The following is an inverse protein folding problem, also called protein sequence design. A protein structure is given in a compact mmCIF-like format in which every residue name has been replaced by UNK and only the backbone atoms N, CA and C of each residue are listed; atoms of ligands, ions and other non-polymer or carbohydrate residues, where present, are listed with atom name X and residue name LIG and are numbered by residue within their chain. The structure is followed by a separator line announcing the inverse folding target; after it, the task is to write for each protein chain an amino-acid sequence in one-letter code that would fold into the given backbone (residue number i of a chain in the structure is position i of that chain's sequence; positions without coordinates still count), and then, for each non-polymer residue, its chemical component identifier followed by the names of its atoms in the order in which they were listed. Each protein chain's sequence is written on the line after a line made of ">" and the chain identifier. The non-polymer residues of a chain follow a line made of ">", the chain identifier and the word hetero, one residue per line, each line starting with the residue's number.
data_IF_758794508689
#
_entry.id   IF_758794508689
#
_cell.length_a   1.000
_cell.length_b   1.000
_cell.length_c   1.000
_cell.angle_alpha   90.00
_cell.angle_beta   90.00
_cell.angle_gamma   90.00
#
_symmetry.space_group_name_H-M   'P 1'
#
loop_
_entity.id
_entity.type
_entity.pdbx_description
1 polymer ?
#
# COMPACT_ATOMS: atom_id res chain seq x y z
N UNK A 1 -9.20 13.77 -12.21
CA UNK A 1 -8.76 13.22 -14.21
C UNK A 1 -9.40 12.66 -14.71
N UNK A 2 -10.07 12.96 -15.93
CA UNK A 2 -10.78 12.02 -16.19
C UNK A 2 -10.27 11.25 -17.41
N UNK A 3 -10.92 9.84 -17.32
CA UNK A 3 -10.85 8.59 -18.57
C UNK A 3 -11.30 8.90 -20.08
N UNK A 4 -10.06 8.58 -20.98
CA UNK A 4 -10.37 8.67 -21.92
C UNK A 4 -11.06 7.25 -22.00
N UNK A 5 -12.40 7.03 -22.37
CA UNK A 5 -12.97 5.37 -22.26
C UNK A 5 -12.26 4.93 -23.92
N UNK A 6 -11.86 3.83 -23.84
CA UNK A 6 -11.35 3.16 -24.92
C UNK A 6 -12.38 2.61 -26.25
N UNK A 7 -12.55 2.96 -27.33
CA UNK A 7 -13.22 2.72 -28.19
C UNK A 7 -13.77 1.13 -28.13
N UNK A 8 -12.69 0.24 -28.26
CA UNK A 8 -12.98 -1.50 -28.34
C UNK A 8 -14.15 -1.69 -26.93
N UNK A 9 -13.67 -0.80 -26.30
CA UNK A 9 -14.59 -1.05 -24.89
C UNK A 9 -16.08 -0.86 -24.94
N UNK A 10 -16.39 -0.02 -26.01
CA UNK A 10 -17.92 0.53 -26.38
C UNK A 10 -18.04 -0.12 -27.73
N UNK A 11 -17.22 -1.14 -28.34
CA UNK A 11 -17.92 -2.18 -29.50
C UNK A 11 -19.28 -2.74 -29.59
N UNK A 12 -19.44 -2.94 -28.05
CA UNK A 12 -20.67 -3.94 -28.31
C UNK A 12 -21.66 -2.86 -28.16
N UNK A 13 -21.97 -1.51 -28.29
CA UNK A 13 -22.88 -1.00 -28.30
C UNK A 13 -22.96 0.46 -29.68
N UNK A 14 -21.93 0.12 -30.32
CA UNK A 14 -21.65 0.57 -31.61
C UNK A 14 -22.75 0.91 -32.25
N UNK A 15 -23.11 2.15 -33.31
CA UNK A 15 -24.11 2.28 -33.63
C UNK A 15 -25.50 2.06 -33.40
N UNK A 16 -25.96 2.41 -31.98
CA UNK A 16 -27.23 2.38 -30.94
C UNK A 16 -28.11 3.58 -31.43
N UNK A 17 -27.79 4.61 -32.13
CA UNK A 17 -28.01 5.45 -32.38
C UNK A 17 -28.75 5.89 -33.68
N UNK A 18 -28.45 5.05 -34.62
CA UNK A 18 -28.35 5.10 -35.85
C UNK A 18 -29.55 3.79 -36.16
N UNK A 19 -29.72 2.79 -35.34
CA UNK A 19 -30.20 1.74 -35.91
C UNK A 19 -31.75 1.92 -35.61
N UNK A 20 -32.35 1.12 -35.91
CA UNK A 20 -34.11 0.54 -35.62
C UNK A 20 -34.42 0.23 -34.31
N UNK A 21 -35.49 -0.08 -34.20
CA UNK A 21 -35.98 -0.17 -32.84
C UNK A 21 -36.18 -1.81 -32.15
N UNK A 22 -35.64 -2.52 -33.23
CA UNK A 22 -35.24 -3.90 -33.08
C UNK A 22 -33.72 -4.46 -33.11
N UNK A 23 -33.22 -3.49 -33.72
CA UNK A 23 -31.94 -3.44 -34.04
C UNK A 23 -31.18 -3.32 -32.65
N UNK A 24 -31.52 -2.02 -32.46
CA UNK A 24 -31.47 -1.25 -30.78
C UNK A 24 -31.32 -2.39 -29.55
N UNK A 25 -32.95 -3.28 -29.67
CA UNK A 25 -32.49 -4.24 -28.54
C UNK A 25 -31.87 -5.47 -29.05
N UNK A 26 -31.82 -6.11 -29.99
CA UNK A 26 -30.50 -6.83 -30.14
C UNK A 26 -29.30 -6.08 -29.69
N UNK A 27 -28.97 -4.90 -30.07
CA UNK A 27 -27.49 -4.78 -29.48
C UNK A 27 -27.50 -4.21 -27.95
N UNK A 28 -28.66 -4.00 -27.13
CA UNK A 28 -28.42 -4.26 -25.68
C UNK A 28 -28.68 -5.73 -25.26
N UNK A 29 -29.26 -6.23 -25.72
CA UNK A 29 -29.07 -8.00 -25.39
C UNK A 29 -27.83 -8.71 -25.93
N UNK A 30 -27.06 -8.25 -26.89
CA UNK A 30 -26.05 -8.36 -26.97
C UNK A 30 -24.78 -8.16 -25.84
N UNK A 31 -25.09 -6.89 -25.74
CA UNK A 31 -24.27 -6.08 -24.81
C UNK A 31 -24.58 -7.29 -22.86
N UNK A 32 -25.86 -8.22 -22.88
CA UNK A 32 -26.15 -8.45 -22.04
C UNK A 32 -26.89 -7.57 -20.96
N UNK A 33 -27.25 -6.30 -21.37
CA UNK A 33 -27.98 -5.70 -21.15
C UNK A 33 -29.65 -6.03 -20.97
N UNK A 34 -30.55 -5.95 -20.08
CA UNK A 34 -31.92 -6.26 -19.81
C UNK A 34 -32.31 -4.84 -19.39
N UNK A 35 -33.69 -4.26 -19.94
CA UNK A 35 -34.28 -3.12 -19.98
C UNK A 35 -34.59 -3.48 -18.37
N UNK A 36 -34.82 -2.35 -16.99
CA UNK A 36 -34.61 -2.64 -15.69
C UNK A 36 -35.67 -0.91 -15.45
N UNK A 37 -36.05 -1.14 -14.31
CA UNK A 37 -36.77 -0.29 -13.56
C UNK A 37 -35.96 1.49 -13.86
N UNK A 38 -34.79 1.45 -13.24
CA UNK A 38 -34.05 1.95 -13.70
C UNK A 38 -33.43 3.09 -15.06
N UNK A 39 -33.40 2.45 -15.86
CA UNK A 39 -33.74 2.46 -17.02
C UNK A 39 -35.03 3.39 -17.67
N UNK A 40 -36.05 2.67 -16.93
CA UNK A 40 -37.21 4.02 -17.16
C UNK A 40 -36.80 5.17 -16.58
N UNK A 41 -36.69 5.12 -15.08
CA UNK A 41 -36.17 6.69 -14.52
C UNK A 41 -35.42 7.18 -14.83
N UNK A 42 -34.70 6.69 -15.92
CA UNK A 42 -33.43 7.52 -16.95
C UNK A 42 -33.82 7.99 -17.88
N UNK A 43 -34.60 7.57 -18.38
CA UNK A 43 -35.38 8.09 -19.45
C UNK A 43 -36.57 9.21 -19.28
N UNK A 44 -37.13 9.21 -18.25
CA UNK A 44 -38.27 10.08 -17.38
C UNK A 44 -37.21 11.04 -17.78
N UNK A 45 -36.31 10.97 -16.22
CA UNK A 45 -35.29 11.90 -15.93
C UNK A 45 -34.96 12.89 -17.32
N UNK A 46 -34.62 12.01 -18.37
CA UNK A 46 -34.05 12.45 -19.54
C UNK A 46 -35.33 12.93 -20.72
N UNK A 47 -36.40 13.05 -20.03
CA UNK A 47 -37.22 13.77 -20.68
C UNK A 47 -37.54 12.89 -22.21
N UNK A 48 -37.43 11.32 -22.37
CA UNK A 48 -37.60 10.69 -23.60
C UNK A 48 -38.55 9.30 -22.71
N UNK A 49 -39.30 8.85 -23.16
CA UNK A 49 -40.14 7.71 -23.40
C UNK A 49 -39.84 6.54 -23.90
N UNK A 50 -38.53 6.52 -24.04
CA UNK A 50 -37.79 5.08 -24.13
C UNK A 50 -37.12 4.29 -23.76
N UNK A 51 -37.52 3.28 -22.82
CA UNK A 51 -36.60 2.41 -21.61
C UNK A 51 -35.20 2.24 -22.56
N UNK A 52 -35.19 1.45 -23.76
CA UNK A 52 -34.20 1.12 -24.41
C UNK A 52 -32.78 2.44 -24.32
N UNK A 53 -33.45 3.60 -24.66
CA UNK A 53 -32.91 4.80 -24.51
C UNK A 53 -31.46 4.87 -23.32
N UNK A 54 -32.77 4.52 -22.32
CA UNK A 54 -32.36 4.77 -20.78
C UNK A 54 -31.17 3.64 -20.51
N UNK A 55 -31.56 2.35 -20.92
CA UNK A 55 -30.95 1.00 -20.98
C UNK A 55 -29.40 1.34 -21.86
N UNK A 56 -29.11 1.93 -22.25
CA UNK A 56 -28.20 2.06 -23.56
C UNK A 56 -27.21 3.34 -22.86
N UNK A 57 -28.13 4.34 -22.29
CA UNK A 57 -27.29 4.82 -21.21
C UNK A 57 -26.82 5.12 -20.04
N UNK A 58 -27.47 3.61 -19.21
CA UNK A 58 -27.12 2.79 -18.34
C UNK A 58 -25.70 2.18 -18.52
N UNK A 59 -25.90 1.38 -20.21
CA UNK A 59 -24.55 0.85 -20.47
C UNK A 59 -23.11 1.58 -20.71
N UNK A 60 -23.77 2.92 -20.82
CA UNK A 60 -22.67 3.69 -21.33
C UNK A 60 -21.85 3.85 -19.98
N UNK A 61 -22.79 4.11 -18.81
CA UNK A 61 -21.85 4.80 -17.46
C UNK A 61 -20.82 3.25 -17.29
N UNK A 62 -21.89 2.34 -17.21
CA UNK A 62 -21.30 1.37 -16.58
C UNK A 62 -19.81 1.04 -17.09
N UNK A 63 -19.58 0.89 -18.00
CA UNK A 63 -17.97 1.15 -19.19
C UNK A 63 -17.36 1.94 -18.44
N UNK A 64 -17.86 3.11 -18.70
CA UNK A 64 -16.94 4.37 -18.00
C UNK A 64 -16.65 4.33 -16.25
N UNK A 65 -17.22 3.40 -15.42
CA UNK A 65 -17.20 2.93 -14.10
C UNK A 65 -16.05 2.17 -14.02
N UNK A 66 -16.26 0.70 -14.77
CA UNK A 66 -15.24 -0.20 -15.19
C UNK A 66 -14.18 0.18 -15.53
N UNK A 67 -13.67 1.20 -16.31
CA UNK A 67 -12.91 1.40 -16.71
C UNK A 67 -12.01 2.18 -15.62
N UNK A 68 -13.00 3.30 -15.53
CA UNK A 68 -11.98 4.30 -13.98
C UNK A 68 -11.72 2.97 -12.95
N UNK A 69 -12.59 2.37 -12.41
CA UNK A 69 -12.76 1.62 -11.51
C UNK A 69 -11.28 0.58 -11.25
N UNK A 70 -11.04 -0.13 -12.86
CA UNK A 70 -9.68 -0.67 -13.40
C UNK A 70 -8.12 -0.25 -13.01
N UNK A 71 -8.45 1.07 -13.57
CA UNK A 71 -7.18 2.23 -13.61
C UNK A 71 -6.79 2.59 -12.52
N UNK A 72 -7.95 2.44 -11.29
CA UNK A 72 -7.61 3.24 -10.28
C UNK A 72 -7.34 2.19 -9.68
N UNK A 73 -7.49 0.63 -9.85
CA UNK A 73 -6.76 -0.21 -8.98
C UNK A 73 -5.69 -1.04 -9.23
N UNK A 74 -5.11 -0.15 -10.21
CA UNK A 74 -3.79 -0.29 -10.80
C UNK A 74 -3.16 0.31 -10.18
N UNK A 75 -3.17 1.95 -9.91
CA UNK A 75 -2.75 3.01 -9.06
C UNK A 75 -2.43 2.32 -7.87
N UNK A 76 -3.60 2.17 -6.89
CA UNK A 76 -3.96 1.55 -5.69
C UNK A 76 -3.01 0.63 -5.55
N UNK A 77 -3.07 -1.10 -6.09
CA UNK A 77 -1.61 -1.83 -6.16
C UNK A 77 -0.34 -1.59 -5.92
N UNK A 78 0.05 0.07 -7.24
CA UNK A 78 1.36 0.00 -7.46
C UNK A 78 1.50 0.74 -5.83
N UNK A 79 0.93 2.07 -5.48
CA UNK A 79 1.31 2.54 -4.06
C UNK A 79 1.22 1.48 -3.41
N UNK A 80 0.47 0.67 -3.56
CA UNK A 80 1.24 -0.76 -1.90
C UNK A 80 2.50 -0.86 -2.07
N UNK A 81 2.48 -1.84 -3.45
CA UNK A 81 3.73 -2.35 -3.67
C UNK A 81 4.62 -1.41 -3.40
N UNK A 82 5.03 -0.09 -4.20
CA UNK A 82 6.36 1.30 -3.22
C UNK A 82 6.17 1.38 -2.35
N UNK A 83 4.99 0.93 -1.10
CA UNK A 83 5.26 1.49 0.14
C UNK A 83 5.66 0.61 0.65
N UNK A 84 5.14 -1.52 0.47
CA UNK A 84 6.00 -2.22 1.15
C UNK A 84 7.38 -2.35 0.78
N UNK A 85 8.06 -1.63 -0.15
CA UNK A 85 9.18 -1.96 -0.83
C UNK A 85 10.16 -1.07 -0.01
N UNK A 86 9.66 0.38 0.91
CA UNK A 86 9.99 0.95 1.43
C UNK A 86 10.21 0.75 2.54
N UNK A 87 8.92 0.12 2.99
CA UNK A 87 9.24 -0.26 4.44
C UNK A 87 10.10 -1.28 4.46
N UNK A 88 10.29 -2.18 3.81
CA UNK A 88 11.18 -3.28 3.69
C UNK A 88 12.61 -2.72 3.41
N UNK A 89 12.78 -2.21 2.70
CA UNK A 89 14.37 -1.58 2.70
C UNK A 89 14.48 -0.66 4.23
N UNK A 90 13.67 -0.07 4.45
CA UNK A 90 13.83 0.69 6.08
C UNK A 90 13.95 -0.12 6.90
N UNK A 91 13.70 -1.53 6.71
CA UNK A 91 13.55 -2.49 8.32
C UNK A 91 14.87 -2.81 8.34
N UNK A 92 15.37 -3.28 6.50
CA UNK A 92 16.37 -4.22 6.93
C UNK A 92 17.94 -3.01 7.00
N UNK A 93 17.29 -2.09 6.64
CA UNK A 93 18.80 -0.93 7.17
C UNK A 93 18.52 -0.98 8.60
N UNK A 94 17.57 -1.13 9.39
CA UNK A 94 17.37 -0.91 10.72
C UNK A 94 18.01 -1.98 11.41
N UNK A 95 17.42 -3.14 11.09
CA UNK A 95 18.37 -4.63 11.48
C UNK A 95 20.08 -4.46 11.26
N UNK A 96 20.31 -3.94 10.36
CA UNK A 96 21.56 -4.35 10.29
C UNK A 96 22.05 -2.88 11.10
N UNK A 97 21.96 -1.60 11.40
CA UNK A 97 22.39 -1.22 12.32
C UNK A 97 21.95 -1.31 13.32
N UNK A 98 21.43 -1.73 13.76
CA UNK A 98 20.67 -2.97 15.38
C UNK A 98 22.04 -3.90 15.67
N UNK A 99 22.50 -4.66 14.63
CA UNK A 99 23.27 -5.81 14.14
C UNK A 99 24.61 -5.17 14.88
N UNK A 100 25.00 -3.76 13.93
CA UNK A 100 26.40 -3.70 13.96
C UNK A 100 26.44 -2.63 15.67
N UNK A 101 25.35 -2.12 16.08
CA UNK A 101 25.14 -1.82 17.50
C UNK A 101 25.70 -2.40 18.72
N UNK A 102 25.12 -3.93 18.44
CA UNK A 102 25.20 -4.70 19.22
C UNK A 102 26.82 -5.24 19.27
N UNK A 103 27.49 -5.63 18.21
CA UNK A 103 28.73 -5.98 18.02
C UNK A 103 29.66 -4.76 18.38
N UNK A 104 29.61 -3.61 18.55
CA UNK A 104 30.23 -2.37 18.82
C UNK A 104 30.22 -2.67 20.32
N UNK A 105 29.22 -2.94 21.27
CA UNK A 105 28.37 -2.72 22.54
C UNK A 105 29.63 -4.08 22.77
N UNK A 106 29.20 -5.43 22.07
CA UNK A 106 30.24 -6.28 22.78
C UNK A 106 31.64 -6.66 22.81
N UNK A 107 32.40 -5.79 21.62
CA UNK A 107 33.56 -5.34 21.67
C UNK A 107 33.75 -4.59 22.74
N UNK A 108 33.57 -3.58 22.58
CA UNK A 108 33.76 -2.21 23.80
C UNK A 108 33.30 -3.37 25.27
N UNK A 109 32.30 -4.05 25.65
CA UNK A 109 32.33 -4.78 26.78
C UNK A 109 33.25 -5.72 27.36
N UNK A 110 34.28 -6.54 26.31
CA UNK A 110 35.46 -7.22 26.06
C UNK A 110 36.79 -6.41 26.36
N UNK A 111 36.56 -5.33 26.17
CA UNK A 111 37.71 -4.23 26.53
C UNK A 111 37.72 -3.72 27.61
N UNK A 112 36.43 -3.26 27.74
CA UNK A 112 36.13 -3.40 29.85
C UNK A 112 36.58 -4.38 30.38
N UNK A 113 36.16 -5.58 29.98
CA UNK A 113 36.48 -6.86 30.88
C UNK A 113 37.68 -7.05 30.90
N UNK A 114 38.51 -6.85 29.89
CA UNK A 114 40.14 -6.89 29.99
C UNK A 114 40.77 -5.94 30.44
N UNK A 115 39.87 -4.60 30.66
CA UNK A 115 41.12 -3.63 31.26
C UNK A 115 40.89 -3.86 33.24
N UNK A 116 39.53 -4.27 33.48
CA UNK A 116 39.32 -4.46 35.05
C UNK A 116 39.96 -5.52 34.92
N UNK A 117 40.18 -6.65 34.71
CA UNK A 117 40.39 -7.78 35.21
C UNK A 117 42.29 -7.70 35.34
N UNK A 118 43.03 -6.75 34.21
CA UNK A 118 44.27 -6.61 34.23
C UNK A 118 44.83 -5.24 35.48
N UNK A 119 43.88 -4.71 35.94
CA UNK A 119 44.06 -3.85 37.08
C UNK A 119 43.52 -3.50 38.37
N UNK A 120 42.55 -4.85 38.71
CA UNK A 120 41.99 -4.60 39.64
C UNK A 120 42.83 -6.48 39.88
N UNK A 121 42.65 -6.24 41.76
CA UNK A 121 43.64 -7.43 42.11
C UNK A 121 42.24 -8.26 42.86
N UNK A 122 42.12 -9.85 43.09
CA UNK A 122 41.38 -10.23 43.29
C UNK A 122 40.59 -9.83 44.56
N UNK A 123 41.09 -9.20 45.69
CA UNK A 123 40.60 -8.79 46.59
C UNK A 123 39.90 -7.79 46.64
N UNK A 124 40.24 -6.77 45.72
CA UNK A 124 39.65 -5.40 44.97
C UNK A 124 38.24 -5.76 44.39
N UNK A 125 38.52 -6.71 43.66
CA UNK A 125 37.07 -7.36 42.86
C UNK A 125 36.44 -7.83 44.05
N UNK A 126 36.53 -8.64 44.54
CA UNK A 126 35.75 -9.01 45.93
C UNK A 126 35.11 -8.01 46.81
N UNK A 127 36.11 -6.90 47.16
CA UNK A 127 34.88 -6.01 47.63
C UNK A 127 34.06 -5.30 46.72
N UNK A 128 34.57 -4.96 45.59
CA UNK A 128 33.59 -4.55 44.41
C UNK A 128 32.29 -5.44 43.99
N UNK A 129 32.65 -6.51 44.34
CA UNK A 129 31.04 -7.56 44.01
C UNK A 129 30.52 -7.86 45.21
N UNK A 130 31.10 -7.58 46.32
CA UNK A 130 29.75 -7.73 47.58
C UNK A 130 29.56 -6.80 48.18
N UNK A 131 30.36 -5.57 48.07
CA UNK A 131 30.14 -4.28 48.46
C UNK A 131 29.16 -3.20 47.18
N UNK A 132 29.09 -3.66 46.04
CA UNK A 132 28.55 -2.96 45.16
C UNK A 132 28.96 -1.44 44.71
N UNK A 133 30.37 -1.22 45.60
CA UNK A 133 30.88 0.09 45.34
C UNK A 133 32.40 -0.04 44.79
N UNK A 134 32.75 0.54 43.47
CA UNK A 134 33.45 0.53 42.98
C UNK A 134 34.55 1.81 43.12
N UNK A 135 35.51 1.59 43.75
CA UNK A 135 36.60 2.32 44.10
C UNK A 135 37.17 3.65 43.67
N UNK A 136 37.12 4.73 44.39
CA UNK A 136 36.60 6.18 43.93
C UNK A 136 38.12 6.64 42.61
N UNK A 137 39.27 5.86 42.92
CA UNK A 137 40.51 5.99 42.06
C UNK A 137 39.67 5.26 40.99
N UNK A 138 39.16 4.31 40.54
CA UNK A 138 39.21 3.85 39.04
C UNK A 138 37.51 4.45 38.38
N UNK A 139 36.59 5.14 39.34
CA UNK A 139 35.56 5.68 38.88
C UNK A 139 36.15 7.36 37.92
N UNK A 140 37.44 7.93 38.42
CA UNK A 140 37.88 8.66 37.70
C UNK A 140 38.85 8.24 36.84
N UNK A 141 39.43 7.47 36.43
CA UNK A 141 40.06 6.72 35.49
C UNK A 141 39.12 6.46 34.38
N UNK A 142 38.13 5.99 34.45
CA UNK A 142 36.73 5.44 33.27
C UNK A 142 36.23 6.63 32.79
N UNK A 143 36.05 7.57 32.98
CA UNK A 143 35.58 8.86 32.49
C UNK A 143 36.54 9.93 31.82
N UNK A 144 38.10 9.40 31.77
CA UNK A 144 38.82 9.52 30.14
C UNK A 144 38.91 8.30 29.31
#
# INVERSE_FOLDING_TARGET
>A
MGITPSKEKFITLEGYAKKSDEERTEILTNAGMEPTQIDQDLADFLGVEDIKFGCFIRGIITICIDENNTERNKDFARYIEEYKNVHNATLEQKHFEMNEQIRLMDENWKLKEEYYFKHTSMKKHQIITELGTVDQDDKEKMKK
#
